data_IF_103682544370
#
_entry.id   IF_103682544370
#
_cell.length_a   1.000
_cell.length_b   1.000
_cell.length_c   1.000
_cell.angle_alpha   90.00
_cell.angle_beta   90.00
_cell.angle_gamma   90.00
#
_symmetry.space_group_name_H-M   'P 1'
#
loop_
_entity.id
_entity.type
_entity.pdbx_description
1 polymer ?
#
# COMPACT_ATOMS: atom_id res chain seq x y z
N UNK A 1 -20.79 32.92 -23.09
CA UNK A 1 -20.62 32.15 -21.75
C UNK A 1 -20.79 32.83 -20.56
N UNK A 2 -22.11 32.66 -19.75
CA UNK A 2 -22.52 32.96 -18.47
C UNK A 2 -21.47 32.61 -17.12
N UNK A 3 -21.44 33.23 -16.21
CA UNK A 3 -20.37 33.43 -14.79
C UNK A 3 -20.81 32.03 -14.71
N UNK A 4 -21.67 31.59 -14.31
CA UNK A 4 -22.25 30.22 -14.10
C UNK A 4 -21.49 29.13 -15.06
N UNK A 5 -20.90 29.10 -16.29
CA UNK A 5 -19.90 28.48 -16.75
C UNK A 5 -18.85 28.83 -16.44
N UNK A 6 -18.48 29.65 -16.44
CA UNK A 6 -16.44 30.21 -16.23
C UNK A 6 -16.66 29.44 -14.73
N UNK A 7 -17.55 29.85 -13.70
CA UNK A 7 -17.12 29.20 -11.99
C UNK A 7 -17.05 27.53 -12.21
N UNK A 8 -17.69 26.65 -13.19
CA UNK A 8 -17.60 25.37 -13.61
C UNK A 8 -16.49 25.03 -14.05
N UNK A 9 -16.06 25.97 -15.32
CA UNK A 9 -15.10 25.24 -15.63
C UNK A 9 -13.48 25.56 -15.08
N UNK A 10 -13.41 26.55 -14.08
CA UNK A 10 -13.01 26.58 -12.92
C UNK A 10 -12.57 25.42 -11.86
N UNK A 11 -13.61 25.52 -11.30
CA UNK A 11 -13.71 24.18 -10.24
C UNK A 11 -13.61 22.79 -11.28
N UNK A 12 -14.03 22.46 -12.62
CA UNK A 12 -13.34 21.56 -13.13
C UNK A 12 -11.87 21.09 -13.47
N UNK A 13 -11.04 22.33 -13.64
CA UNK A 13 -10.22 22.99 -13.85
C UNK A 13 -9.03 22.48 -12.56
N UNK A 14 -9.79 22.82 -11.56
CA UNK A 14 -9.16 23.03 -9.69
C UNK A 14 -8.85 21.36 -9.70
N UNK A 15 -10.04 20.33 -9.73
CA UNK A 15 -10.27 19.08 -9.61
C UNK A 15 -9.30 18.14 -10.62
N UNK A 16 -9.32 18.65 -11.62
CA UNK A 16 -8.29 17.58 -12.72
C UNK A 16 -6.56 17.96 -12.00
N UNK A 17 -6.21 19.23 -11.90
CA UNK A 17 -5.17 19.85 -11.46
C UNK A 17 -5.22 18.90 -10.21
N UNK A 18 -5.95 18.40 -9.01
CA UNK A 18 -5.88 17.93 -7.71
C UNK A 18 -5.93 16.88 -8.48
N UNK A 19 -6.63 16.07 -9.13
CA UNK A 19 -6.40 14.43 -9.77
C UNK A 19 -4.83 14.03 -9.93
N UNK A 20 -4.26 15.05 -10.89
CA UNK A 20 -3.00 15.10 -11.15
C UNK A 20 -2.28 14.93 -9.94
N UNK A 21 -2.08 16.16 -9.50
CA UNK A 21 -1.03 15.12 -8.34
C UNK A 21 -1.26 14.42 -7.66
N UNK A 22 -2.59 13.49 -7.51
CA UNK A 22 -2.87 12.37 -6.72
C UNK A 22 -2.38 11.11 -7.99
N UNK A 23 -2.10 10.99 -8.79
CA UNK A 23 -1.39 10.04 -9.57
C UNK A 23 -0.07 9.30 -8.84
N UNK A 24 -0.10 8.41 -8.61
CA UNK A 24 0.97 7.88 -8.32
C UNK A 24 2.06 7.60 -9.22
N UNK A 25 3.71 7.90 -9.11
CA UNK A 25 4.37 6.98 -10.14
C UNK A 25 4.70 5.66 -10.36
N UNK A 26 4.85 5.29 -11.54
CA UNK A 26 4.68 3.65 -11.55
C UNK A 26 6.10 3.05 -10.69
N UNK A 27 7.19 3.63 -10.26
CA UNK A 27 8.24 3.26 -10.17
C UNK A 27 7.69 3.43 -8.03
N UNK A 28 6.92 4.00 -7.87
CA UNK A 28 6.46 3.32 -6.25
C UNK A 28 5.48 2.21 -6.23
N UNK A 29 5.00 1.75 -7.50
CA UNK A 29 3.99 0.87 -7.00
C UNK A 29 5.33 -0.73 -7.21
N UNK A 30 6.26 -0.75 -7.74
CA UNK A 30 7.51 -1.34 -7.53
C UNK A 30 8.10 -1.30 -6.46
N UNK A 31 8.67 -0.13 -5.97
CA UNK A 31 8.98 0.06 -4.33
C UNK A 31 8.16 -0.56 -3.05
N UNK A 32 6.67 -0.49 -3.08
CA UNK A 32 5.81 -0.88 -2.48
C UNK A 32 5.71 -2.26 -2.21
N UNK A 33 5.72 -2.87 -3.46
CA UNK A 33 6.13 -4.21 -3.49
C UNK A 33 6.78 -5.01 -2.96
N UNK A 34 8.21 -4.41 -3.71
CA UNK A 34 9.36 -5.03 -3.18
C UNK A 34 9.62 -4.62 -1.61
N UNK A 35 9.02 -3.89 -1.10
CA UNK A 35 9.53 -3.24 0.43
C UNK A 35 8.20 -4.30 1.04
N UNK A 36 7.65 -4.43 0.54
CA UNK A 36 6.61 -5.84 1.51
C UNK A 36 6.54 -7.12 1.42
N UNK A 37 7.23 -7.44 0.24
CA UNK A 37 7.77 -8.90 -0.06
C UNK A 37 8.68 -9.09 0.77
N UNK A 38 9.68 -7.84 1.32
CA UNK A 38 10.92 -7.81 1.79
C UNK A 38 10.58 -8.04 3.33
N UNK A 39 9.47 -7.49 3.76
CA UNK A 39 8.51 -7.40 5.30
C UNK A 39 8.34 -8.98 5.68
N UNK A 40 7.51 -9.69 4.37
CA UNK A 40 7.03 -10.83 4.93
C UNK A 40 8.14 -12.05 4.74
N UNK A 41 9.06 -12.12 3.61
CA UNK A 41 10.35 -12.94 3.54
C UNK A 41 11.13 -12.89 4.21
N UNK A 42 11.43 -11.52 4.99
CA UNK A 42 12.89 -11.36 6.16
C UNK A 42 12.47 -12.60 7.53
N UNK A 43 11.38 -12.11 8.00
CA UNK A 43 11.20 -13.84 9.34
C UNK A 43 11.42 -14.71 8.52
N UNK A 44 11.13 -14.79 7.29
CA UNK A 44 11.13 -16.90 7.03
C UNK A 44 12.37 -16.91 6.26
N UNK A 45 13.33 -16.44 5.96
CA UNK A 45 14.72 -16.20 5.93
C UNK A 45 16.02 -16.02 6.87
N UNK A 46 15.56 -15.23 8.11
CA UNK A 46 16.18 -15.51 9.13
C UNK A 46 16.21 -16.23 9.98
N UNK A 47 14.71 -17.32 9.93
CA UNK A 47 14.63 -18.67 10.49
C UNK A 47 15.29 -19.90 10.44
N UNK A 48 15.95 -19.66 8.89
CA UNK A 48 17.15 -20.17 8.35
C UNK A 48 18.32 -19.89 8.42
N UNK A 49 18.54 -18.65 8.97
CA UNK A 49 20.00 -18.10 8.89
C UNK A 49 20.45 -18.49 10.50
N UNK A 50 19.67 -18.53 11.39
CA UNK A 50 20.49 -19.06 12.60
C UNK A 50 21.15 -20.69 12.62
N UNK A 51 20.12 -21.44 11.73
CA UNK A 51 21.17 -22.77 11.60
C UNK A 51 22.13 -22.52 10.40
N UNK A 52 22.36 -21.24 10.37
CA UNK A 52 23.35 -21.47 9.20
C UNK A 52 25.05 -20.38 9.91
N UNK A 53 24.50 -19.92 11.28
CA UNK A 53 25.31 -19.26 12.03
C UNK A 53 25.15 -17.94 12.16
N UNK A 54 24.71 -17.45 10.40
CA UNK A 54 24.81 -15.83 10.05
C UNK A 54 24.07 -14.97 11.19
N UNK A 55 24.80 -14.28 11.55
CA UNK A 55 23.66 -13.08 12.64
C UNK A 55 22.93 -12.34 12.17
N UNK A 56 21.31 -12.91 13.22
CA UNK A 56 20.67 -12.44 12.43
C UNK A 56 20.38 -10.74 11.98
N UNK A 57 20.76 -10.44 11.26
CA UNK A 57 20.46 -9.58 10.67
C UNK A 57 18.93 -8.75 10.52
N UNK A 58 18.38 -7.41 11.34
CA UNK A 58 17.33 -6.70 11.60
C UNK A 58 16.50 -6.72 10.30
N UNK A 59 16.55 -7.72 9.30
CA UNK A 59 15.52 -7.66 8.18
C UNK A 59 14.40 -7.13 8.50
N UNK A 60 13.55 -7.92 9.49
CA UNK A 60 12.13 -6.95 9.79
C UNK A 60 12.11 -5.65 10.14
N UNK A 61 13.09 -5.10 10.81
CA UNK A 61 13.01 -4.12 11.15
C UNK A 61 13.70 -2.93 10.13
N UNK A 62 14.17 -3.11 9.81
CA UNK A 62 14.91 -2.51 8.11
C UNK A 62 13.62 -2.72 7.49
N UNK A 63 12.99 -3.76 6.63
CA UNK A 63 11.88 -3.93 6.00
C UNK A 63 10.51 -3.18 6.58
N UNK A 64 10.47 -2.83 8.11
CA UNK A 64 9.25 -2.92 8.28
C UNK A 64 9.34 -0.68 8.46
N UNK A 65 10.59 -0.41 8.04
CA UNK A 65 11.30 0.95 8.30
C UNK A 65 11.00 1.40 7.27
N UNK A 66 11.34 0.29 6.34
CA UNK A 66 11.55 0.84 4.62
C UNK A 66 9.86 0.86 4.30
N UNK A 67 8.65 0.25 4.76
CA UNK A 67 7.60 -0.02 4.54
C UNK A 67 6.75 0.96 5.03
N UNK A 68 7.48 1.45 6.55
CA UNK A 68 6.57 2.39 6.90
C UNK A 68 7.60 3.89 6.30
N UNK A 69 8.31 4.27 6.02
CA UNK A 69 8.82 4.93 5.17
C UNK A 69 8.14 5.39 3.87
N UNK A 70 7.84 4.18 3.26
CA UNK A 70 7.27 4.06 1.73
C UNK A 70 5.65 4.35 2.13
N UNK A 71 5.48 4.08 3.01
CA UNK A 71 3.33 4.29 3.40
C UNK A 71 3.57 6.05 4.14
N UNK A 72 4.50 6.71 4.27
CA UNK A 72 4.28 8.00 4.64
C UNK A 72 4.76 8.87 3.56
N UNK A 73 5.55 8.38 2.46
CA UNK A 73 5.76 9.01 1.09
C UNK A 73 4.30 8.63 0.47
N UNK A 74 3.70 7.34 0.36
CA UNK A 74 2.57 7.76 -0.16
C UNK A 74 1.63 8.76 0.28
N UNK A 75 1.09 8.37 1.29
CA UNK A 75 0.58 9.49 2.51
C UNK A 75 0.33 10.93 2.50
N UNK A 76 2.03 11.27 2.15
CA UNK A 76 2.22 12.86 1.70
C UNK A 76 1.85 12.79 0.30
N UNK A 77 2.11 12.34 -0.89
CA UNK A 77 1.75 12.14 -2.40
C UNK A 77 0.79 11.76 -2.34
N UNK A 78 0.07 10.81 -2.29
CA UNK A 78 -1.38 10.73 -2.76
C UNK A 78 -2.62 11.55 -2.42
N UNK A 79 -2.61 12.96 -1.68
CA UNK A 79 -3.08 13.59 -0.93
C UNK A 79 -4.31 13.11 0.24
N UNK A 80 -3.83 11.67 0.90
CA UNK A 80 -4.75 11.07 1.60
C UNK A 80 -4.66 12.05 2.85
N UNK A 81 -3.98 12.99 2.95
CA UNK A 81 -3.71 13.97 4.23
C UNK A 81 -4.92 15.03 4.27
N UNK A 82 -5.44 14.65 3.44
CA UNK A 82 -6.74 16.22 2.96
C UNK A 82 -7.96 14.86 3.09
N UNK A 83 -7.74 13.73 2.55
CA UNK A 83 -8.36 12.70 2.67
C UNK A 83 -9.15 12.61 4.13
N UNK A 84 -8.14 12.25 5.27
CA UNK A 84 -8.24 11.66 6.26
C UNK A 84 -8.78 12.95 7.48
N UNK A 85 -8.18 14.47 6.85
CA UNK A 85 -8.97 15.74 7.47
C UNK A 85 -10.39 15.92 7.82
N UNK A 86 -11.43 15.69 6.36
CA UNK A 86 -12.77 16.21 6.10
C UNK A 86 -13.82 15.21 6.09
N UNK A 87 -13.59 14.11 5.72
CA UNK A 87 -14.42 12.89 5.70
C UNK A 87 -14.08 11.80 4.91
N UNK A 88 -14.51 10.77 6.08
CA UNK A 88 -14.14 9.27 5.38
C UNK A 88 -14.27 9.33 3.85
N UNK A 89 -13.36 9.05 3.10
CA UNK A 89 -13.78 8.97 1.22
C UNK A 89 -14.72 7.45 0.93
N UNK A 90 -15.76 7.60 0.64
CA UNK A 90 -16.37 6.41 0.60
C UNK A 90 -15.58 4.99 0.29
N UNK A 91 -14.59 5.09 -0.88
CA UNK A 91 -13.98 4.49 -1.32
C UNK A 91 -13.46 3.87 -0.44
N UNK A 92 -12.66 4.41 0.86
CA UNK A 92 -11.81 3.99 1.93
C UNK A 92 -12.39 2.93 3.03
N UNK A 93 -14.02 2.91 2.62
CA UNK A 93 -14.67 2.59 3.62
C UNK A 93 -15.11 1.34 3.59
N UNK A 94 -15.16 1.18 1.71
CA UNK A 94 -15.94 -0.05 1.18
C UNK A 94 -14.38 -0.79 0.88
N UNK A 95 -13.18 -0.40 0.65
CA UNK A 95 -11.90 -1.33 0.69
C UNK A 95 -11.32 -1.78 1.79
N UNK A 96 -11.60 -1.30 3.39
CA UNK A 96 -11.56 -1.09 4.42
C UNK A 96 -11.01 -2.29 5.18
N UNK A 97 -12.12 -3.58 4.22
CA UNK A 97 -11.80 -4.71 4.99
C UNK A 97 -10.92 -5.71 3.95
N UNK A 98 -10.99 -5.65 3.03
CA UNK A 98 -10.21 -6.36 2.07
C UNK A 98 -8.69 -5.48 2.13
N UNK A 99 -8.29 -4.30 2.31
CA UNK A 99 -6.97 -3.79 2.61
C UNK A 99 -6.66 -4.74 4.28
N UNK A 100 -7.79 -4.75 5.37
CA UNK A 100 -7.07 -5.37 6.20
C UNK A 100 -6.89 -6.95 6.17
N UNK A 101 -7.76 -7.30 5.48
CA UNK A 101 -7.23 -8.68 5.07
C UNK A 101 -6.31 -9.16 4.13
N UNK A 102 -5.63 -7.91 3.42
CA UNK A 102 -4.37 -8.42 2.57
C UNK A 102 -3.12 -8.17 3.73
N UNK A 103 -3.40 -6.99 4.30
CA UNK A 103 -2.10 -6.58 4.93
C UNK A 103 -1.96 -6.80 6.35
N UNK A 104 -2.97 -7.68 7.09
CA UNK A 104 -2.96 -8.22 8.30
C UNK A 104 -2.96 -10.09 7.78
N UNK A 105 -3.81 -10.18 7.28
CA UNK A 105 -4.02 -12.07 6.65
C UNK A 105 -2.89 -12.38 6.46
N UNK A 106 -2.05 -11.55 5.25
CA UNK A 106 -1.06 -12.11 4.69
C UNK A 106 0.75 -12.73 5.43
N UNK A 107 1.09 -11.27 6.32
CA UNK A 107 2.04 -11.64 7.44
C UNK A 107 1.42 -12.65 8.58
N UNK A 108 0.16 -13.19 8.95
CA UNK A 108 -0.52 -14.00 10.16
C UNK A 108 0.05 -15.86 9.07
N UNK A 109 -0.41 -15.67 8.05
CA UNK A 109 -0.20 -16.75 7.11
C UNK A 109 1.44 -16.89 7.02
N UNK A 110 2.12 -16.36 6.26
CA UNK A 110 3.08 -16.20 5.75
C UNK A 110 4.20 -16.40 7.10
N UNK A 111 4.02 -15.83 8.44
CA UNK A 111 4.93 -16.07 9.34
C UNK A 111 4.31 -17.13 10.48
N UNK A 112 3.08 -17.30 10.43
CA UNK A 112 2.55 -18.82 10.90
C UNK A 112 3.29 -20.18 10.02
N UNK A 113 3.28 -20.27 8.82
CA UNK A 113 3.53 -21.35 8.41
C UNK A 113 5.12 -21.37 8.34
N UNK A 114 6.03 -20.36 8.65
CA UNK A 114 7.39 -20.41 8.67
C UNK A 114 7.89 -21.13 10.20
N UNK A 115 6.70 -20.38 11.04
CA UNK A 115 6.73 -21.09 12.65
C UNK A 115 6.11 -21.96 12.80
N UNK A 116 5.92 -22.60 11.55
CA UNK A 116 5.49 -24.51 11.79
C UNK A 116 6.47 -25.01 11.11
N UNK A 117 7.75 -24.29 10.78
CA UNK A 117 8.75 -25.14 10.31
C UNK A 117 8.10 -25.14 8.32
N UNK A 118 7.20 -24.71 7.76
CA UNK A 118 6.94 -24.66 6.61
C UNK A 118 7.43 -23.98 5.34
N UNK A 119 9.22 -23.61 5.59
CA UNK A 119 9.22 -22.16 4.74
C UNK A 119 9.02 -22.28 3.76
N UNK A 120 8.74 -23.04 2.69
CA UNK A 120 9.15 -23.35 0.78
C UNK A 120 7.55 -22.66 0.91
N UNK A 121 6.37 -22.98 1.22
CA UNK A 121 5.27 -22.79 0.90
C UNK A 121 4.55 -21.65 2.30
N UNK A 122 5.72 -21.07 3.16
CA UNK A 122 5.66 -19.53 3.64
C UNK A 122 6.28 -18.71 2.81
N UNK A 123 7.45 -18.47 1.61
CA UNK A 123 7.84 -18.17 0.71
C UNK A 123 6.75 -18.27 0.17
N UNK A 124 6.19 -18.88 -0.55
CA UNK A 124 5.38 -19.18 -1.79
C UNK A 124 4.03 -18.07 -1.36
N UNK A 125 3.44 -18.18 -0.28
CA UNK A 125 2.37 -17.14 0.38
C UNK A 125 2.56 -15.86 0.34
N UNK A 126 3.95 -15.92 0.60
CA UNK A 126 4.39 -14.71 0.97
C UNK A 126 4.66 -13.53 -0.60
N UNK A 127 4.94 -14.53 -1.78
CA UNK A 127 4.72 -14.05 -3.16
C UNK A 127 3.38 -13.75 -3.42
N UNK A 128 2.33 -14.13 -3.40
CA UNK A 128 1.12 -13.82 -3.66
C UNK A 128 0.51 -13.11 -2.49
N UNK A 129 0.98 -12.95 -1.22
CA UNK A 129 1.07 -11.79 -0.20
C UNK A 129 1.50 -10.15 -0.51
N UNK A 130 2.55 -10.32 -1.48
CA UNK A 130 2.82 -9.23 -1.98
C UNK A 130 2.60 -8.62 -2.95
N UNK A 131 1.66 -9.72 -4.05
CA UNK A 131 1.37 -9.24 -5.47
C UNK A 131 -0.05 -9.48 -4.75
N UNK A 132 -0.97 -9.52 -3.53
CA UNK A 132 -2.36 -9.24 -3.62
C UNK A 132 -2.05 -7.42 -2.75
N UNK A 133 -1.05 -7.50 -2.26
CA UNK A 133 -0.75 -6.21 -1.27
C UNK A 133 -0.50 -4.83 -2.24
N UNK A 134 0.22 -5.73 -3.43
CA UNK A 134 0.23 -3.90 -4.26
C UNK A 134 -0.89 -3.94 -5.15
N UNK A 135 -1.59 -4.75 -5.64
CA UNK A 135 -2.94 -4.84 -6.53
C UNK A 135 -3.93 -4.31 -5.69
N UNK A 136 -4.20 -4.63 -4.32
CA UNK A 136 -4.84 -3.67 -3.04
C UNK A 136 -4.69 -2.45 -3.00
N UNK A 137 -3.43 -2.01 -3.12
CA UNK A 137 -2.77 -0.61 -3.08
C UNK A 137 -3.32 0.38 -4.07
N UNK A 138 -2.63 -0.33 -5.28
CA UNK A 138 -3.16 0.01 -7.03
C UNK A 138 -4.92 0.31 -6.94
N UNK A 139 -5.62 -0.64 -6.26
CA UNK A 139 -7.31 -0.40 -6.22
C UNK A 139 -7.53 0.86 -5.35
N UNK A 140 -7.14 1.24 -4.42
CA UNK A 140 -7.40 2.00 -3.24
C UNK A 140 -7.00 3.48 -4.08
N UNK A 141 -5.74 4.02 -4.40
CA UNK A 141 -5.42 4.67 -5.25
C UNK A 141 -6.26 5.07 -6.85
N UNK A 142 -6.64 4.15 -7.07
CA UNK A 142 -7.41 4.29 -8.66
C UNK A 142 -8.67 4.92 -8.12
N UNK A 143 -9.64 4.63 -7.07
CA UNK A 143 -10.51 4.87 -6.23
C UNK A 143 -10.51 6.13 -5.58
N UNK A 144 -9.27 6.53 -4.93
CA UNK A 144 -9.23 7.73 -4.42
C UNK A 144 -9.22 8.44 -5.83
N UNK A 145 -8.51 8.26 -6.90
CA UNK A 145 -8.47 9.11 -7.89
C UNK A 145 -9.79 9.79 -8.54
N UNK A 146 -10.49 8.32 -8.63
CA UNK A 146 -12.29 8.44 -9.54
C UNK A 146 -13.10 9.52 -8.21
N UNK A 147 -12.43 9.25 -7.01
CA UNK A 147 -13.83 10.26 -6.24
C UNK A 147 -13.06 11.52 -6.18
N UNK A 148 -11.99 11.92 -6.55
CA UNK A 148 -11.66 13.33 -6.58
C UNK A 148 -11.98 13.98 -7.93
N UNK A 149 -12.19 13.18 -8.79
CA UNK A 149 -12.84 13.92 -10.12
C UNK A 149 -14.04 13.65 -10.42
N UNK A 150 -15.07 12.89 -9.54
CA UNK A 150 -16.21 13.08 -9.14
C UNK A 150 -16.49 14.16 -8.06
N UNK A 151 -15.74 14.81 -7.44
CA UNK A 151 -15.94 15.74 -6.75
C UNK A 151 -16.66 15.31 -5.08
N UNK A 152 -15.82 13.65 -4.75
CA UNK A 152 -16.54 13.09 -3.87
C UNK A 152 -15.63 13.62 -2.13
#
# INVERSE_FOLDING_TARGET
MSEAERALAEVLRQRQAMADRVRLPWWFRVLFVLAWAAVLVGPVLSGSADQLGVPRFPYLVVGVVVWIAVLVAYRRQSGLRTAMRGRTYPALREQALATVAVFGGGPVVVWGLAALGLPYQALTCAALAAALGGAQAWRVNIAIHRDVLAGR
#
